data_IF_011187921523
#
_entry.id   IF_011187921523
#
_cell.length_a   1.000
_cell.length_b   1.000
_cell.length_c   1.000
_cell.angle_alpha   90.00
_cell.angle_beta   90.00
_cell.angle_gamma   90.00
#
_symmetry.space_group_name_H-M   'P 1'
#
loop_
_entity.id
_entity.type
_entity.pdbx_description
1 polymer ?
#
# COMPACT_ATOMS: atom_id res chain seq x y z
N UNK A 1 -9.62 18.74 17.52
CA UNK A 1 -10.94 17.90 17.14
C UNK A 1 -10.92 18.11 15.75
N UNK A 2 -10.43 18.67 14.85
CA UNK A 2 -10.38 18.70 13.47
C UNK A 2 -9.94 17.20 12.97
N UNK A 3 -8.87 16.90 12.93
CA UNK A 3 -7.92 15.93 12.34
C UNK A 3 -8.88 14.46 12.50
N UNK A 4 -9.65 14.38 13.84
CA UNK A 4 -10.11 13.01 13.57
C UNK A 4 -12.11 12.72 12.54
N UNK A 5 -12.55 14.01 12.69
CA UNK A 5 -13.31 14.52 11.78
C UNK A 5 -13.49 14.07 10.26
N UNK A 6 -11.76 14.26 9.93
CA UNK A 6 -11.09 14.27 8.62
C UNK A 6 -11.05 12.86 8.12
N UNK A 7 -10.32 12.15 9.11
CA UNK A 7 -10.02 10.38 8.63
C UNK A 7 -11.72 10.15 8.67
N UNK A 8 -12.08 10.13 9.65
CA UNK A 8 -13.40 9.30 9.44
C UNK A 8 -14.31 9.56 8.35
N UNK A 9 -14.34 11.01 7.66
CA UNK A 9 -14.88 11.29 6.38
C UNK A 9 -14.28 10.05 5.16
N UNK A 10 -12.80 10.29 5.46
CA UNK A 10 -11.93 9.93 3.87
C UNK A 10 -12.42 7.82 4.45
N UNK A 11 -12.58 7.72 5.11
CA UNK A 11 -12.71 6.24 5.72
C UNK A 11 -14.16 5.77 5.31
N UNK A 12 -15.46 6.79 5.65
CA UNK A 12 -16.41 6.69 5.07
C UNK A 12 -16.52 6.76 3.82
N UNK A 13 -16.11 7.73 2.83
CA UNK A 13 -16.00 7.72 1.64
C UNK A 13 -15.25 6.72 0.72
N UNK A 14 -14.26 6.30 1.61
CA UNK A 14 -13.53 5.16 0.66
C UNK A 14 -14.59 3.76 1.12
N UNK A 15 -15.05 3.15 2.18
CA UNK A 15 -15.68 2.66 2.33
C UNK A 15 -16.98 2.36 1.24
N UNK A 16 -17.68 3.59 0.82
CA UNK A 16 -18.69 3.23 -0.03
C UNK A 16 -18.21 3.60 -1.61
N UNK A 17 -16.87 3.96 -1.48
CA UNK A 17 -16.14 3.01 -3.22
C UNK A 17 -16.38 1.70 -3.14
N UNK A 18 -16.15 1.21 -2.09
CA UNK A 18 -15.68 -0.60 -1.52
C UNK A 18 -16.64 -1.16 -2.07
N UNK A 19 -18.28 -0.75 -2.37
CA UNK A 19 -19.35 -1.50 -2.45
C UNK A 19 -19.74 -1.52 -3.56
N UNK A 20 -19.03 -1.55 -4.27
CA UNK A 20 -19.66 -1.45 -5.64
C UNK A 20 -19.05 -2.82 -6.74
N UNK A 21 -17.87 -3.62 -5.44
CA UNK A 21 -17.25 -4.16 -6.41
C UNK A 21 -17.61 -5.75 -6.95
N UNK A 22 -17.95 -5.98 -8.18
CA UNK A 22 -18.07 -7.28 -9.16
C UNK A 22 -17.29 -7.48 -9.69
N UNK A 23 -16.22 -8.21 -10.38
CA UNK A 23 -15.14 -8.42 -11.05
C UNK A 23 -13.89 -7.68 -11.89
N UNK A 24 -12.85 -6.49 -11.42
CA UNK A 24 -12.20 -5.41 -11.47
C UNK A 24 -11.15 -6.50 -12.09
N UNK A 25 -9.94 -5.64 -12.76
CA UNK A 25 -8.79 -6.48 -13.41
C UNK A 25 -7.44 -5.60 -11.82
N UNK A 26 -6.96 -6.08 -11.81
CA UNK A 26 -5.90 -5.13 -10.67
C UNK A 26 -5.46 -4.22 -10.73
N UNK A 27 -5.47 -3.64 -12.27
CA UNK A 27 -4.81 -2.45 -12.40
C UNK A 27 -6.12 -1.32 -12.06
N UNK A 28 -7.43 -1.46 -12.13
CA UNK A 28 -8.48 -1.17 -11.96
C UNK A 28 -8.63 -0.68 -10.15
N UNK A 29 -8.38 -1.89 -10.17
CA UNK A 29 -8.70 -2.56 -8.50
C UNK A 29 -7.36 -1.35 -7.81
N UNK A 30 -6.25 -1.00 -8.11
CA UNK A 30 -5.63 -0.26 -7.87
C UNK A 30 -5.93 1.15 -7.99
N UNK A 31 -6.20 1.40 -9.41
CA UNK A 31 -6.24 2.95 -9.68
C UNK A 31 -7.87 3.86 -8.93
N UNK A 32 -9.07 3.09 -9.48
CA UNK A 32 -10.10 3.50 -9.40
C UNK A 32 -10.84 3.43 -8.23
N UNK A 33 -10.50 2.48 -7.30
CA UNK A 33 -10.58 1.91 -6.11
C UNK A 33 -9.94 2.43 -4.95
N UNK A 34 -8.65 1.79 -4.76
CA UNK A 34 -7.55 1.24 -3.74
C UNK A 34 -6.87 2.61 -3.27
N UNK A 35 -6.35 3.08 -4.55
CA UNK A 35 -5.90 4.71 -4.58
C UNK A 35 -6.35 5.49 -3.84
N UNK A 36 -7.99 6.37 -3.88
CA UNK A 36 -8.85 6.94 -3.69
C UNK A 36 -8.53 6.62 -2.12
N UNK A 37 -8.44 5.39 -1.41
CA UNK A 37 -8.25 4.98 -0.10
C UNK A 37 -6.88 4.95 0.66
N UNK A 38 -6.04 4.50 0.12
CA UNK A 38 -4.76 4.34 0.72
C UNK A 38 -4.45 5.78 0.80
N UNK A 39 -3.84 6.41 -0.31
CA UNK A 39 -3.29 7.45 -1.03
C UNK A 39 -3.63 8.60 0.31
N UNK A 40 -4.68 8.91 0.52
CA UNK A 40 -5.35 9.93 1.65
C UNK A 40 -4.82 9.62 3.53
N UNK A 41 -4.92 7.95 3.37
CA UNK A 41 -4.28 7.49 4.65
C UNK A 41 -2.97 7.52 4.75
N UNK A 42 -2.17 7.22 4.04
CA UNK A 42 -0.56 7.41 4.40
C UNK A 42 -0.04 8.85 3.38
N UNK A 43 -0.67 9.46 3.00
CA UNK A 43 0.05 11.14 2.47
C UNK A 43 -0.06 11.76 3.55
N UNK A 44 1.03 11.97 3.83
CA UNK A 44 1.51 13.47 5.59
C UNK A 44 2.55 13.86 5.00
N UNK A 45 2.10 15.41 4.40
CA UNK A 45 3.52 15.77 3.70
C UNK A 45 3.81 16.98 4.98
N UNK A 46 3.14 17.21 6.46
CA UNK A 46 3.33 17.75 7.74
C UNK A 46 4.46 16.64 7.99
N UNK A 47 4.51 15.03 7.94
CA UNK A 47 5.52 14.26 8.34
C UNK A 47 6.11 13.49 7.37
N UNK A 48 6.52 14.61 6.23
CA UNK A 48 7.16 13.78 5.27
C UNK A 48 6.65 12.37 4.44
N UNK A 49 5.52 11.91 4.80
CA UNK A 49 5.22 10.54 4.18
C UNK A 49 4.32 10.66 3.24
N UNK A 50 5.07 9.54 2.40
CA UNK A 50 4.45 9.69 0.91
C UNK A 50 4.15 8.33 0.48
N UNK A 51 3.00 7.96 -0.29
CA UNK A 51 2.90 6.62 -0.80
C UNK A 51 3.12 6.73 -1.91
N UNK A 52 3.49 5.71 -2.77
CA UNK A 52 3.72 5.47 -4.64
C UNK A 52 2.68 4.31 -4.67
N UNK A 53 2.02 3.93 -5.84
CA UNK A 53 2.48 2.52 -6.29
C UNK A 53 3.04 2.69 -7.04
N UNK A 54 3.77 1.02 -7.05
CA UNK A 54 5.33 1.17 -8.11
C UNK A 54 4.69 0.00 -9.19
N UNK A 55 5.38 0.10 -10.26
CA UNK A 55 5.05 -0.22 -11.71
C UNK A 55 5.67 -1.81 -11.78
N UNK A 56 4.70 -2.36 -11.73
CA UNK A 56 4.51 -3.97 -12.32
C UNK A 56 6.01 -4.55 -13.14
N UNK A 57 6.25 -5.49 -12.35
CA UNK A 57 7.74 -5.49 -13.16
C UNK A 57 7.79 -5.48 -14.53
N UNK A 58 8.74 -5.25 -15.22
CA UNK A 58 9.38 -5.29 -17.27
C UNK A 58 9.23 -7.15 -16.59
N UNK A 59 8.88 -8.15 -17.72
CA UNK A 59 8.78 -9.44 -17.51
C UNK A 59 9.94 -9.95 -17.11
N UNK A 60 11.09 -9.54 -16.91
CA UNK A 60 12.83 -10.27 -17.10
C UNK A 60 13.42 -10.01 -15.71
N UNK A 61 12.35 -9.59 -14.66
CA UNK A 61 13.40 -9.19 -13.28
C UNK A 61 12.40 -10.05 -12.13
N UNK A 62 13.69 -10.80 -11.58
CA UNK A 62 12.99 -11.97 -10.56
C UNK A 62 13.40 -10.91 -9.67
N UNK A 63 12.75 -9.96 -9.68
CA UNK A 63 12.91 -9.42 -7.88
C UNK A 63 11.39 -9.23 -7.44
N UNK A 64 10.60 -10.37 -6.96
CA UNK A 64 9.85 -10.04 -6.32
C UNK A 64 9.39 -8.57 -5.62
N UNK A 65 8.22 -7.66 -5.98
CA UNK A 65 8.18 -6.14 -5.62
C UNK A 65 6.83 -6.02 -5.13
N UNK A 66 6.80 -5.55 -3.86
CA UNK A 66 5.30 -4.78 -3.45
C UNK A 66 4.57 -4.61 -4.67
N UNK A 67 3.17 -4.12 -4.82
CA UNK A 67 2.39 -3.29 -5.01
C UNK A 67 2.51 -1.74 -4.95
N UNK A 68 2.90 -1.31 -3.97
CA UNK A 68 3.03 -0.38 -3.51
C UNK A 68 4.07 0.16 -2.41
N UNK A 69 4.48 1.12 -1.91
CA UNK A 69 5.31 2.01 -1.12
C UNK A 69 5.02 3.14 -0.41
N UNK A 70 4.93 2.76 0.59
CA UNK A 70 5.24 3.88 1.83
C UNK A 70 6.37 4.20 2.89
N UNK A 71 7.07 5.88 2.42
CA UNK A 71 8.07 5.76 2.96
C UNK A 71 7.55 7.42 3.47
N UNK A 72 9.20 8.07 4.73
CA UNK A 72 9.55 8.99 4.70
C UNK A 72 10.15 9.54 4.08
N UNK A 73 9.97 10.84 3.48
CA UNK A 73 11.31 11.81 2.87
C UNK A 73 12.06 12.84 4.04
N UNK A 74 13.22 12.64 3.45
CA UNK A 74 14.02 13.61 4.39
C UNK A 74 14.69 14.06 3.14
N UNK A 75 14.40 15.95 3.03
CA UNK A 75 14.57 16.50 1.98
C UNK A 75 14.36 15.92 0.18
N UNK A 76 15.10 15.82 -0.62
CA UNK A 76 15.00 14.71 -1.78
C UNK A 76 15.44 13.45 -1.45
N UNK A 77 15.21 12.85 -1.19
CA UNK A 77 15.59 11.26 -0.30
C UNK A 77 14.67 10.90 -0.02
N UNK A 78 14.63 9.28 -0.21
CA UNK A 78 13.75 8.20 0.64
C UNK A 78 14.66 8.22 2.27
N UNK A 79 14.05 8.20 2.83
CA UNK A 79 14.77 8.36 4.75
C UNK A 79 14.60 6.84 4.73
N UNK A 80 13.24 6.47 4.99
CA UNK A 80 12.91 4.84 5.96
C UNK A 80 11.71 4.63 5.12
N UNK A 81 11.61 3.30 4.86
CA UNK A 81 10.28 3.04 4.63
C UNK A 81 9.24 2.90 5.65
N UNK A 82 7.93 3.15 5.67
CA UNK A 82 6.76 3.32 6.82
C UNK A 82 6.00 1.68 6.74
N UNK A 83 5.75 1.12 5.45
CA UNK A 83 4.80 0.26 4.84
C UNK A 83 5.37 -0.24 3.60
N UNK A 84 4.39 -1.44 3.02
CA UNK A 84 4.06 -1.74 1.67
C UNK A 84 2.70 -1.97 1.65
N UNK A 85 1.98 -2.01 -0.16
CA UNK A 85 0.70 -2.36 -0.33
C UNK A 85 1.16 -3.66 -1.10
N UNK A 86 -0.03 -4.68 -1.00
CA UNK A 86 -0.16 -5.90 -2.43
C UNK A 86 -1.58 -5.48 -2.45
N UNK A 87 -2.10 -5.31 -3.89
CA UNK A 87 -3.60 -5.39 -4.36
C UNK A 87 -3.86 -6.57 -5.29
N UNK A 88 -4.44 -8.00 -4.47
CA UNK A 88 -5.16 -8.70 -5.56
C UNK A 88 -6.55 -8.83 -5.85
N UNK A 89 -6.06 -9.08 -7.01
CA UNK A 89 -7.63 -9.17 -7.89
C UNK A 89 -8.73 -10.52 -7.42
N UNK A 90 -9.80 -10.49 -7.08
CA UNK A 90 -10.29 -11.60 -6.72
C UNK A 90 -10.73 -13.12 -7.67
N UNK A 91 -9.82 -12.50 -8.53
CA UNK A 91 -9.69 -13.89 -9.67
C UNK A 91 -8.04 -14.82 -9.45
N UNK A 92 -7.43 -13.72 -8.05
CA UNK A 92 -5.87 -14.28 -8.35
C UNK A 92 -6.53 -15.71 -7.24
N UNK A 93 -5.15 -16.79 -7.88
CA UNK A 93 -5.32 -18.04 -6.77
C UNK A 93 -5.02 -17.81 -5.35
N UNK A 94 -5.43 -17.77 -4.74
CA UNK A 94 -5.45 -18.42 -2.94
C UNK A 94 -4.00 -18.87 -2.92
N UNK A 95 -3.17 -19.51 -3.37
CA UNK A 95 -1.96 -19.93 -2.87
C UNK A 95 -0.83 -18.57 -3.42
N UNK A 96 -1.34 -17.64 -4.15
CA UNK A 96 -0.78 -16.53 -4.91
C UNK A 96 -1.04 -15.71 -3.67
N UNK A 97 -1.95 -15.47 -3.05
CA UNK A 97 -2.27 -14.60 -2.47
C UNK A 97 -1.57 -14.36 -1.08
N UNK A 98 -1.48 -16.11 -0.74
CA UNK A 98 -0.55 -15.74 0.83
C UNK A 98 0.93 -16.14 0.62
N UNK A 99 1.06 -16.68 -0.75
CA UNK A 99 2.83 -16.19 -1.30
C UNK A 99 2.87 -14.73 -0.86
N UNK A 100 2.10 -13.67 -1.51
CA UNK A 100 2.75 -12.42 -1.52
C UNK A 100 2.45 -11.68 -0.45
N UNK A 101 1.01 -11.88 0.06
CA UNK A 101 1.39 -11.15 2.33
C UNK A 101 2.59 -12.35 2.32
N UNK A 102 2.93 -13.15 2.31
CA UNK A 102 4.58 -13.74 3.16
C UNK A 102 5.17 -12.82 2.36
N UNK A 103 5.36 -12.36 1.35
CA UNK A 103 6.70 -11.70 0.98
C UNK A 103 6.47 -10.03 1.35
N UNK A 104 5.64 -9.56 1.57
CA UNK A 104 5.01 -8.13 2.35
C UNK A 104 5.37 -7.99 3.46
N UNK A 105 5.06 -9.32 4.14
CA UNK A 105 5.90 -9.56 5.61
C UNK A 105 7.24 -9.38 5.90
N UNK A 106 8.19 -10.12 4.49
CA UNK A 106 8.91 -10.14 4.69
C UNK A 106 9.82 -8.86 4.44
N UNK A 107 8.96 -8.15 3.35
CA UNK A 107 9.53 -6.65 2.66
C UNK A 107 9.86 -5.99 4.17
N UNK A 108 8.40 -6.08 5.06
CA UNK A 108 7.93 -5.08 6.68
C UNK A 108 9.45 -5.20 7.35
N UNK A 109 9.94 -6.56 7.16
CA UNK A 109 11.07 -7.58 8.38
C UNK A 109 12.21 -7.01 7.89
N UNK A 110 12.15 -7.09 6.78
CA UNK A 110 13.69 -6.32 6.44
C UNK A 110 14.11 -5.17 6.39
N UNK A 111 13.16 -4.49 5.86
CA UNK A 111 12.85 -3.00 6.25
C UNK A 111 13.59 -2.79 7.44
N UNK A 112 12.57 -3.34 8.80
CA UNK A 112 12.93 -2.81 10.30
C UNK A 112 13.95 -3.10 10.80
N UNK A 113 14.74 -4.42 10.39
CA UNK A 113 16.26 -4.52 10.83
C UNK A 113 17.15 -2.98 9.80
N UNK A 114 16.90 -2.95 8.76
CA UNK A 114 18.08 -2.13 7.90
C UNK A 114 17.94 -0.88 8.53
N UNK A 115 17.20 -0.73 9.29
CA UNK A 115 16.50 1.02 9.30
C UNK A 115 15.94 1.14 10.78
N UNK A 116 16.32 1.98 11.84
CA UNK A 116 15.44 2.80 13.39
C UNK A 116 14.37 2.81 13.15
N UNK A 117 13.44 2.17 12.70
CA UNK A 117 12.37 2.69 12.18
C UNK A 117 11.32 1.33 13.85
N UNK A 118 10.88 2.01 13.96
CA UNK A 118 9.90 0.70 15.30
C UNK A 118 8.53 0.29 14.87
N UNK A 119 8.22 0.69 13.68
CA UNK A 119 6.63 0.12 13.46
C UNK A 119 6.74 -0.27 12.00
N UNK A 120 6.41 -0.94 11.02
CA UNK A 120 5.85 -0.81 10.05
C UNK A 120 4.23 -1.66 9.58
N UNK A 121 4.01 -0.94 8.17
CA UNK A 121 2.43 -1.49 8.37
C UNK A 121 2.80 -1.96 6.79
N UNK A 122 2.28 -3.36 6.75
CA UNK A 122 1.86 -4.02 5.69
C UNK A 122 -0.21 -4.34 5.33
N UNK A 123 0.06 -3.90 4.38
CA UNK A 123 -1.68 -3.69 3.83
C UNK A 123 -1.69 -4.82 2.51
N UNK A 124 -2.62 -5.87 2.89
CA UNK A 124 -2.93 -6.69 1.70
C UNK A 124 -4.05 -6.44 1.07
N UNK A 125 -4.71 -6.27 0.17
CA UNK A 125 -6.03 -5.94 -0.34
C UNK A 125 -6.40 -7.13 -1.75
N UNK A 126 -7.47 -7.96 -0.90
CA UNK A 126 -7.88 -9.27 -1.56
C UNK A 126 -9.62 -9.17 -2.09
#
# INVERSE_FOLDING_TARGET
>A
HGIAVSLFAIVTNSINKLLLFTRSDEAELQGNYIDPIIYPMFYDPQENICFRWLNKQVPDTDTRRPDGYIYKMKRRYINCSVGFVEVKSEKSDSIKRHEDMIHLTAFCKDSLKMQSSKVMIAVQVV
#
